data_IF_809356073460
#
_entry.id   IF_809356073460
#
_cell.length_a   1.000
_cell.length_b   1.000
_cell.length_c   1.000
_cell.angle_alpha   90.00
_cell.angle_beta   90.00
_cell.angle_gamma   90.00
#
_symmetry.space_group_name_H-M   'P 1'
#
loop_
_entity.id
_entity.type
_entity.pdbx_description
1 polymer ?
#
# COMPACT_ATOMS: atom_id res chain seq x y z
N UNK A 1 -3.14 -26.03 -3.99
CA UNK A 1 -3.98 -26.06 -2.65
C UNK A 1 -4.56 -24.90 -2.78
N UNK A 2 -5.39 -24.92 -1.34
CA UNK A 2 -6.18 -23.19 -1.07
C UNK A 2 -5.47 -22.67 -0.43
N UNK A 3 -5.06 -21.13 -0.93
CA UNK A 3 -4.19 -20.08 0.04
C UNK A 3 -5.15 -19.44 1.54
N UNK A 4 -4.30 -20.04 2.90
CA UNK A 4 -5.19 -19.26 3.99
C UNK A 4 -4.64 -18.06 3.77
N UNK A 5 -5.75 -17.06 4.28
CA UNK A 5 -5.19 -15.39 4.41
C UNK A 5 -6.44 -14.68 5.05
N UNK A 6 -5.66 -14.02 6.03
CA UNK A 6 -6.89 -13.59 6.89
C UNK A 6 -7.25 -12.13 6.49
N UNK A 7 -8.83 -12.18 6.12
CA UNK A 7 -9.54 -10.87 5.73
C UNK A 7 -9.92 -10.07 6.52
N UNK A 8 -9.68 -8.72 6.79
CA UNK A 8 -10.18 -7.81 7.47
C UNK A 8 -10.62 -6.59 6.47
N UNK A 9 -11.79 -6.96 6.35
CA UNK A 9 -12.97 -5.77 5.82
C UNK A 9 -12.77 -4.21 5.96
N UNK A 10 -12.91 -4.42 6.95
CA UNK A 10 -12.47 -2.42 7.89
C UNK A 10 -13.39 -2.04 8.19
N UNK A 11 -14.14 -0.84 8.26
CA UNK A 11 -14.36 0.71 8.28
C UNK A 11 -14.83 1.25 6.84
N UNK A 12 -16.34 1.84 7.80
CA UNK A 12 -16.60 2.73 6.37
C UNK A 12 -17.11 2.16 5.06
N UNK A 13 -16.37 2.30 4.03
CA UNK A 13 -16.80 1.99 2.95
C UNK A 13 -15.74 0.56 2.81
N UNK A 14 -15.08 0.17 3.63
CA UNK A 14 -14.10 -0.98 3.89
C UNK A 14 -14.74 -2.56 3.58
N UNK A 15 -15.95 -2.69 4.20
CA UNK A 15 -17.05 -3.96 3.73
C UNK A 15 -17.05 -4.29 2.28
N UNK A 16 -17.41 -3.22 1.36
CA UNK A 16 -18.20 -2.67 0.06
C UNK A 16 -16.88 -3.25 -0.92
N UNK A 17 -15.85 -2.17 -0.71
CA UNK A 17 -14.84 -2.32 -1.42
C UNK A 17 -14.14 -3.85 -1.59
N UNK A 18 -13.48 -4.03 -0.16
CA UNK A 18 -13.36 -5.45 -0.20
C UNK A 18 -13.93 -6.74 -0.38
N UNK A 19 -15.83 -6.51 -0.11
CA UNK A 19 -16.09 -7.66 -0.76
C UNK A 19 -15.90 -7.65 -2.33
N UNK A 20 -16.15 -6.68 -2.88
CA UNK A 20 -15.80 -6.25 -4.59
C UNK A 20 -14.33 -7.04 -4.93
N UNK A 21 -13.56 -7.06 -4.08
CA UNK A 21 -11.99 -7.39 -4.28
C UNK A 21 -12.25 -8.40 -4.45
N UNK A 22 -12.65 -9.64 -2.98
CA UNK A 22 -12.93 -10.62 -2.91
C UNK A 22 -13.91 -11.64 -3.83
N UNK A 23 -14.65 -10.90 -4.72
CA UNK A 23 -15.28 -11.63 -5.83
C UNK A 23 -14.80 -11.25 -6.69
N UNK A 24 -14.01 -10.79 -7.19
CA UNK A 24 -12.65 -10.92 -8.56
C UNK A 24 -11.80 -11.63 -8.33
N UNK A 25 -11.25 -11.73 -6.97
CA UNK A 25 -9.72 -12.55 -6.77
C UNK A 25 -11.10 -13.92 -6.58
N UNK A 26 -12.58 -14.40 -6.73
CA UNK A 26 -12.84 -15.50 -6.63
C UNK A 26 -13.23 -16.18 -7.97
N UNK A 27 -13.10 -14.99 -8.95
CA UNK A 27 -13.77 -15.20 -10.40
C UNK A 27 -12.03 -15.76 -10.95
N UNK A 28 -11.07 -15.26 -10.48
CA UNK A 28 -9.81 -16.09 -11.28
C UNK A 28 -9.73 -17.60 -11.20
N UNK A 29 -10.20 -18.17 -10.10
CA UNK A 29 -10.35 -19.78 -10.19
C UNK A 29 -9.13 -20.05 -8.89
N UNK A 30 -8.32 -18.63 -8.86
CA UNK A 30 -7.55 -19.61 -7.28
C UNK A 30 -8.19 -19.87 -6.11
N UNK A 31 -7.74 -20.85 -5.32
CA UNK A 31 -8.62 -20.98 -3.84
C UNK A 31 -8.13 -20.32 -2.92
N UNK A 32 -9.19 -20.09 -2.29
CA UNK A 32 -8.89 -18.89 -1.11
C UNK A 32 -9.49 -19.63 0.32
N UNK A 33 -9.04 -19.78 1.12
CA UNK A 33 -9.67 -20.42 2.64
C UNK A 33 -9.55 -18.76 3.46
N UNK A 34 -10.23 -17.79 3.52
CA UNK A 34 -10.81 -16.37 3.79
C UNK A 34 -10.72 -16.82 5.91
N UNK A 35 -10.20 -16.14 6.66
CA UNK A 35 -10.19 -16.34 8.09
C UNK A 35 -10.47 -14.67 8.19
N UNK A 36 -11.91 -14.21 8.48
CA UNK A 36 -12.52 -12.89 8.41
C UNK A 36 -12.96 -12.26 9.40
N UNK A 37 -12.18 -11.39 10.37
CA UNK A 37 -12.25 -10.85 11.57
C UNK A 37 -12.41 -9.17 11.20
N UNK A 38 -13.17 -8.68 12.19
CA UNK A 38 -13.61 -7.31 12.31
C UNK A 38 -12.04 -7.14 13.04
N UNK A 39 -11.47 -5.28 12.66
CA UNK A 39 -10.43 -4.45 13.54
C UNK A 39 -11.56 -3.35 13.29
N UNK A 40 -10.70 -2.03 14.02
CA UNK A 40 -11.05 -0.87 14.42
C UNK A 40 -12.19 -1.00 14.85
N UNK A 41 -12.99 0.30 14.54
CA UNK A 41 -14.15 0.61 15.40
C UNK A 41 -14.76 -0.34 15.57
N UNK A 42 -15.41 -0.83 14.08
CA UNK A 42 -16.48 -2.52 14.79
C UNK A 42 -15.80 -3.25 15.64
N UNK A 43 -14.59 -3.81 15.95
CA UNK A 43 -14.16 -4.54 17.17
C UNK A 43 -14.14 -3.94 18.32
N UNK A 44 -13.65 -2.67 18.57
CA UNK A 44 -14.07 -1.86 19.74
C UNK A 44 -15.46 -2.10 20.16
N UNK A 45 -16.53 -1.82 19.04
CA UNK A 45 -17.90 -2.34 20.22
C UNK A 45 -17.95 -3.37 20.46
N UNK A 46 -17.37 -4.52 19.17
CA UNK A 46 -18.23 -5.96 19.99
C UNK A 46 -17.11 -6.33 20.75
N UNK A 47 -15.76 -6.37 21.27
CA UNK A 47 -15.20 -7.10 21.95
C UNK A 47 -14.07 -5.69 22.60
N UNK A 48 -14.39 -4.68 22.90
CA UNK A 48 -13.96 -3.85 23.24
C UNK A 48 -12.28 -3.65 23.14
N UNK A 49 -11.58 -4.17 22.45
CA UNK A 49 -10.63 -4.26 21.53
C UNK A 49 -10.72 -3.96 20.23
N UNK A 50 -9.27 -2.90 19.57
CA UNK A 50 -8.97 -2.52 18.17
C UNK A 50 -9.12 -3.56 17.19
N UNK A 51 -7.76 -4.69 17.91
CA UNK A 51 -7.21 -5.90 17.10
C UNK A 51 -7.69 -7.08 17.99
N UNK A 52 -8.88 -7.61 17.76
CA UNK A 52 -9.00 -8.89 18.74
C UNK A 52 -7.68 -9.98 18.67
N UNK A 53 -7.78 -10.85 19.68
CA UNK A 53 -7.02 -11.79 19.87
C UNK A 53 -7.00 -12.71 18.77
N UNK A 54 -8.10 -13.26 18.31
CA UNK A 54 -8.35 -14.48 17.39
C UNK A 54 -7.93 -13.80 15.88
N UNK A 55 -7.34 -11.93 15.40
CA UNK A 55 -7.41 -11.61 14.65
C UNK A 55 -5.54 -11.98 14.53
N UNK A 56 -5.33 -11.46 15.57
CA UNK A 56 -3.97 -11.88 15.66
C UNK A 56 -3.15 -12.88 15.51
N UNK A 57 -3.92 -13.75 15.95
CA UNK A 57 -3.61 -15.03 15.90
C UNK A 57 -3.83 -16.05 14.55
N UNK A 58 -4.94 -15.12 13.74
CA UNK A 58 -5.18 -16.12 12.44
C UNK A 58 -3.81 -15.32 11.41
N UNK A 59 -3.31 -14.08 11.81
CA UNK A 59 -2.50 -13.34 10.81
C UNK A 59 -1.02 -14.24 11.03
N UNK A 60 -0.38 -14.24 12.24
CA UNK A 60 0.34 -15.57 12.58
C UNK A 60 0.31 -16.80 12.45
N UNK A 61 -0.81 -17.61 12.02
CA UNK A 61 -1.01 -18.66 11.56
C UNK A 61 -0.58 -18.35 9.98
N UNK A 62 -1.69 -17.71 9.37
CA UNK A 62 -2.08 -17.77 7.84
C UNK A 62 -0.82 -16.53 7.32
N UNK A 63 0.18 -15.83 7.88
CA UNK A 63 1.02 -15.06 6.87
C UNK A 63 0.54 -14.22 6.46
N UNK A 64 -0.61 -13.69 5.77
CA UNK A 64 -0.59 -13.23 5.28
C UNK A 64 -2.36 -12.54 4.89
N UNK A 65 -2.36 -11.17 5.18
CA UNK A 65 -3.48 -10.76 5.22
C UNK A 65 -3.91 -9.64 4.11
N UNK A 66 -5.22 -9.53 3.67
CA UNK A 66 -5.76 -8.49 2.97
C UNK A 66 -6.87 -7.65 3.76
N UNK A 67 -6.65 -6.48 3.77
CA UNK A 67 -7.15 -5.61 4.88
C UNK A 67 -7.77 -4.20 3.92
N UNK A 68 -8.90 -4.25 4.37
CA UNK A 68 -9.74 -2.70 4.38
C UNK A 68 -9.70 -1.56 4.81
N UNK A 69 -9.93 -0.16 4.74
CA UNK A 69 -9.45 0.77 5.37
C UNK A 69 -10.32 0.42 7.08
N UNK A 70 -9.22 1.16 7.98
CA UNK A 70 -9.96 1.29 9.15
C UNK A 70 -9.79 2.77 9.77
N UNK A 71 -10.76 2.73 10.66
CA UNK A 71 -11.07 4.17 11.35
C UNK A 71 -10.17 4.31 12.31
N UNK A 72 -9.37 5.09 12.56
CA UNK A 72 -8.53 5.16 13.71
C UNK A 72 -9.43 6.88 14.32
N UNK A 73 -9.74 6.54 15.85
CA UNK A 73 -10.22 7.84 16.58
C UNK A 73 -9.08 8.92 16.92
N UNK A 74 -9.75 10.09 16.22
CA UNK A 74 -8.75 11.38 17.13
C UNK A 74 -9.05 11.73 18.40
N UNK A 75 -7.57 11.45 18.99
CA UNK A 75 -7.92 12.46 20.59
C UNK A 75 -8.07 11.30 21.42
N UNK A 76 -7.03 11.28 22.24
CA UNK A 76 -7.30 10.77 23.88
C UNK A 76 -6.86 9.43 23.80
N UNK A 77 -6.01 8.78 23.78
CA UNK A 77 -5.26 7.86 24.62
C UNK A 77 -4.78 6.42 23.41
N UNK A 78 -5.16 6.78 22.06
CA UNK A 78 -5.14 5.26 21.66
C UNK A 78 -4.48 5.69 20.48
N UNK A 79 -3.49 4.21 19.97
CA UNK A 79 -2.73 4.54 19.27
C UNK A 79 -3.53 3.76 17.76
N UNK A 80 -2.73 4.51 16.50
CA UNK A 80 -3.50 4.17 15.10
C UNK A 80 -3.31 2.33 15.26
N UNK A 81 -4.23 1.62 14.75
CA UNK A 81 -4.94 0.05 14.43
C UNK A 81 -3.21 -0.15 13.32
N UNK A 82 -3.53 0.81 12.21
CA UNK A 82 -2.34 0.63 11.73
C UNK A 82 -0.84 0.79 12.03
N UNK A 83 -0.44 1.42 12.98
CA UNK A 83 0.48 1.54 13.90
C UNK A 83 0.94 0.01 14.95
N UNK A 84 -0.19 -0.40 15.59
CA UNK A 84 -0.18 -1.68 16.82
C UNK A 84 -0.09 -2.52 15.49
N UNK A 85 -0.86 -2.83 14.13
CA UNK A 85 -0.57 -3.81 13.33
C UNK A 85 0.95 -4.05 12.94
N UNK A 86 1.33 -3.22 12.62
CA UNK A 86 2.88 -2.64 11.79
C UNK A 86 3.47 -2.89 12.70
N UNK A 87 3.96 -2.83 14.44
CA UNK A 87 4.47 -2.92 15.00
C UNK A 87 4.41 -4.91 16.03
N UNK A 88 3.19 -4.69 15.47
CA UNK A 88 3.24 -6.02 16.41
C UNK A 88 3.65 -7.26 15.75
N UNK A 89 3.36 -6.93 14.38
CA UNK A 89 4.09 -7.93 12.88
C UNK A 89 5.13 -8.03 12.24
N UNK A 90 6.27 -7.02 13.04
CA UNK A 90 7.32 -5.80 12.65
C UNK A 90 6.96 -5.67 11.01
N UNK A 91 6.16 -5.42 10.50
CA UNK A 91 5.70 -4.95 9.08
C UNK A 91 6.51 -3.60 8.90
N UNK A 92 7.57 -4.12 8.35
CA UNK A 92 9.25 -2.92 8.30
C UNK A 92 9.12 -2.19 7.88
N UNK A 93 8.68 -2.82 6.11
CA UNK A 93 8.57 -2.35 4.82
C UNK A 93 6.84 -1.99 4.45
N UNK A 94 6.57 -0.39 3.89
CA UNK A 94 5.23 -0.15 3.57
C UNK A 94 5.86 0.26 1.70
N UNK A 95 5.53 -0.53 0.93
CA UNK A 95 5.52 -0.58 -0.11
C UNK A 95 4.71 -0.01 -1.03
N UNK A 96 4.55 0.85 -2.10
CA UNK A 96 3.11 1.68 -2.48
C UNK A 96 4.12 2.05 -4.13
N UNK A 97 3.45 0.95 -5.39
CA UNK A 97 3.80 1.19 -6.45
C UNK A 97 2.78 2.14 -6.99
N UNK A 98 3.50 3.33 -7.54
CA UNK A 98 2.56 4.43 -8.28
C UNK A 98 3.00 4.59 -9.74
N UNK A 99 1.99 4.44 -10.47
CA UNK A 99 1.74 3.93 -11.79
C UNK A 99 0.04 4.44 -12.18
N UNK A 100 0.14 4.91 -13.40
CA UNK A 100 -1.38 5.47 -13.86
C UNK A 100 -1.34 4.56 -14.23
N UNK A 101 -3.21 4.63 -14.16
CA UNK A 101 -4.10 4.01 -14.78
C UNK A 101 -4.58 4.24 -16.44
N UNK A 102 -4.93 3.43 -17.49
CA UNK A 102 -5.61 4.04 -18.82
C UNK A 102 -6.42 5.36 -18.57
N UNK A 103 -6.29 6.16 -19.21
CA UNK A 103 -7.14 7.15 -19.54
C UNK A 103 -7.88 7.67 -18.00
N UNK A 104 -7.02 7.82 -17.00
CA UNK A 104 -7.10 8.74 -15.75
C UNK A 104 -6.21 10.45 -16.24
N UNK A 105 -7.29 11.19 -16.08
CA UNK A 105 -7.16 12.67 -16.55
C UNK A 105 -5.94 12.40 -15.45
N UNK A 106 -4.84 13.09 -15.81
CA UNK A 106 -3.70 13.30 -15.00
C UNK A 106 -2.23 14.15 -15.75
N UNK A 107 -1.87 15.52 -15.16
CA UNK A 107 -0.68 15.95 -15.52
C UNK A 107 0.57 15.39 -15.86
N UNK A 108 0.73 14.16 -15.37
CA UNK A 108 1.97 13.46 -15.73
C UNK A 108 1.41 11.99 -16.18
N UNK A 109 1.35 11.60 -17.48
CA UNK A 109 1.22 11.04 -18.28
C UNK A 109 2.32 9.52 -18.12
N UNK A 110 2.13 8.43 -18.17
CA UNK A 110 3.56 7.78 -17.54
C UNK A 110 4.28 7.28 -16.52
N UNK A 111 3.72 8.00 -15.39
CA UNK A 111 4.09 7.66 -14.00
C UNK A 111 4.27 6.21 -13.66
N UNK A 112 5.82 5.77 -13.56
CA UNK A 112 5.83 4.68 -12.96
C UNK A 112 7.28 4.49 -11.93
N UNK A 113 6.76 4.84 -11.31
CA UNK A 113 7.42 5.11 -9.18
C UNK A 113 6.86 4.09 -8.11
N UNK A 114 8.21 3.97 -7.32
CA UNK A 114 7.87 3.42 -6.12
C UNK A 114 8.39 3.90 -4.98
N UNK A 115 7.41 4.37 -3.99
CA UNK A 115 8.05 4.45 -2.61
C UNK A 115 8.20 3.21 -1.67
N UNK A 116 9.25 3.41 -1.29
CA UNK A 116 9.81 1.94 -0.12
C UNK A 116 10.03 2.85 1.14
N UNK A 117 8.73 2.84 2.43
CA UNK A 117 9.06 3.70 3.87
C UNK A 117 9.20 2.52 4.60
N UNK A 118 10.15 3.24 5.54
CA UNK A 118 10.27 2.26 6.52
C UNK A 118 9.12 2.58 7.26
N UNK A 119 8.26 1.42 8.67
CA UNK A 119 7.08 1.45 8.96
C UNK A 119 7.09 1.26 10.41
N UNK A 120 8.02 1.15 11.18
CA UNK A 120 7.96 0.93 12.41
C UNK A 120 8.91 1.91 13.28
N UNK A 121 9.24 2.85 13.08
CA UNK A 121 9.91 3.77 13.73
C UNK A 121 9.81 5.76 13.47
N UNK A 122 10.65 6.48 13.80
CA UNK A 122 10.68 7.49 13.52
C UNK A 122 9.95 8.32 14.31
N UNK A 123 9.27 9.42 14.21
CA UNK A 123 8.04 10.01 14.62
C UNK A 123 7.00 9.01 15.50
N UNK A 124 6.93 8.00 14.16
CA UNK A 124 5.57 6.99 14.30
C UNK A 124 6.17 6.31 15.60
N UNK A 125 6.98 6.25 16.05
CA UNK A 125 7.54 5.95 17.34
C UNK A 125 5.99 6.22 18.54
N UNK A 126 5.86 7.72 18.38
CA UNK A 126 4.57 8.01 19.67
C UNK A 126 5.81 8.44 20.97
N UNK A 127 6.46 8.79 21.25
CA UNK A 127 7.44 9.15 22.40
C UNK A 127 7.35 10.67 22.20
N UNK A 128 5.94 10.78 22.90
CA UNK A 128 5.71 12.26 23.34
C UNK A 128 6.18 12.55 24.52
N UNK A 129 6.26 13.79 25.15
CA UNK A 129 6.08 14.36 26.38
C UNK A 129 6.18 15.48 27.18
N UNK A 130 5.04 16.02 27.93
CA UNK A 130 5.62 17.57 28.38
C UNK A 130 6.72 17.85 29.56
N UNK A 131 7.07 18.63 28.51
CA UNK A 131 8.56 18.70 29.91
C UNK A 131 8.33 19.92 30.89
N UNK A 132 7.85 20.38 30.44
CA UNK A 132 6.93 21.91 31.51
C UNK A 132 5.41 22.29 30.69
N UNK A 133 4.71 23.10 31.21
CA UNK A 133 3.06 23.14 31.10
C UNK A 133 3.47 24.17 29.89
N UNK A 134 3.03 23.37 28.60
CA UNK A 134 2.66 24.16 27.27
C UNK A 134 3.87 23.86 26.13
N UNK A 135 5.01 23.38 26.86
CA UNK A 135 6.00 22.52 25.96
C UNK A 135 6.24 21.47 25.68
N UNK A 136 5.53 20.74 24.66
CA UNK A 136 5.70 19.41 23.99
C UNK A 136 6.83 18.68 23.48
N UNK A 137 7.46 18.00 23.92
CA UNK A 137 8.83 17.38 23.09
C UNK A 137 8.34 15.59 22.35
N UNK A 138 8.82 15.99 20.85
CA UNK A 138 8.66 14.42 20.05
C UNK A 138 9.92 13.81 19.86
N UNK A 139 9.82 13.03 20.16
CA UNK A 139 11.49 12.26 20.28
C UNK A 139 11.05 11.01 18.35
N UNK A 140 12.28 11.33 17.47
CA UNK A 140 12.54 10.88 16.10
C UNK A 140 13.25 9.66 16.92
N UNK A 141 12.81 8.42 16.73
CA UNK A 141 13.65 7.52 17.24
C UNK A 141 14.60 6.54 15.34
N UNK A 142 15.66 6.86 15.35
CA UNK A 142 16.47 5.87 14.14
C UNK A 142 17.45 4.80 14.81
N UNK A 143 17.21 3.90 13.75
CA UNK A 143 17.91 2.92 14.69
C UNK A 143 19.09 2.74 13.15
N UNK A 144 20.09 1.83 13.35
CA UNK A 144 20.88 1.32 12.46
C UNK A 144 19.96 -0.29 12.33
N UNK A 145 19.12 -0.89 12.85
CA UNK A 145 18.80 -2.35 12.06
C UNK A 145 17.88 -1.38 11.29
N UNK A 146 16.59 -1.04 11.64
CA UNK A 146 15.74 -0.48 11.10
C UNK A 146 16.15 0.16 9.59
N UNK A 147 16.82 0.93 9.39
CA UNK A 147 17.73 2.20 8.63
C UNK A 147 18.47 0.76 7.44
N UNK A 148 19.01 0.01 7.98
CA UNK A 148 19.80 -1.20 6.96
C UNK A 148 18.84 -2.02 6.49
N UNK A 149 17.60 -2.50 7.13
CA UNK A 149 16.96 -3.51 6.85
C UNK A 149 15.83 -2.70 5.55
N UNK A 150 15.25 -1.41 5.72
CA UNK A 150 14.62 -1.17 4.55
C UNK A 150 15.07 -0.15 3.67
N UNK A 151 16.78 -0.12 3.52
CA UNK A 151 17.50 -0.10 2.35
C UNK A 151 17.46 -1.15 1.64
N UNK A 152 18.22 -2.27 2.71
CA UNK A 152 18.24 -3.96 1.91
C UNK A 152 17.03 -4.26 1.33
N UNK A 153 15.96 -3.41 1.95
CA UNK A 153 14.14 -4.64 1.08
C UNK A 153 14.64 -3.97 0.04
N UNK A 154 14.67 -2.43 0.00
CA UNK A 154 14.49 -1.61 -1.69
C UNK A 154 15.15 -2.19 -2.80
N UNK A 155 16.61 -2.32 -1.90
CA UNK A 155 18.13 -2.56 -3.02
C UNK A 155 17.39 -4.34 -3.90
N UNK A 156 16.77 -5.16 -2.63
CA UNK A 156 16.95 -6.36 -3.36
C UNK A 156 15.53 -6.40 -4.14
N UNK A 157 14.69 -5.56 -3.63
CA UNK A 157 13.42 -5.28 -4.56
C UNK A 157 13.56 -5.09 -6.02
N UNK A 158 14.47 -3.90 -5.95
CA UNK A 158 15.20 -3.24 -7.33
C UNK A 158 16.09 -4.17 -7.95
N UNK A 159 17.19 -5.40 -7.72
CA UNK A 159 17.47 -6.42 -8.02
C UNK A 159 16.45 -7.07 -8.95
N UNK A 160 15.46 -7.61 -8.51
CA UNK A 160 14.36 -8.46 -8.83
C UNK A 160 13.61 -8.18 -9.67
N UNK A 161 13.28 -6.86 -9.58
CA UNK A 161 12.50 -6.24 -10.47
C UNK A 161 12.93 -5.20 -11.22
N UNK A 162 14.49 -5.26 -11.52
CA UNK A 162 15.22 -4.59 -12.67
C UNK A 162 15.05 -3.30 -12.82
N UNK A 163 14.96 -2.70 -11.68
CA UNK A 163 14.55 -1.44 -11.43
C UNK A 163 16.11 -0.51 -11.47
N UNK A 164 16.50 0.88 -11.90
CA UNK A 164 17.62 0.86 -12.02
C UNK A 164 18.52 2.20 -11.28
N UNK A 165 17.46 3.03 -10.26
CA UNK A 165 17.42 3.93 -9.65
C UNK A 165 16.97 3.70 -8.32
N UNK A 166 17.71 4.18 -7.27
CA UNK A 166 17.07 4.35 -5.44
C UNK A 166 17.44 6.00 -5.36
N UNK A 167 16.75 6.66 -4.73
CA UNK A 167 16.93 8.26 -4.27
C UNK A 167 16.50 7.75 -3.27
N UNK A 168 17.89 8.12 -1.70
CA UNK A 168 17.16 7.91 -0.47
C UNK A 168 16.65 10.01 -0.04
N UNK A 169 16.16 9.52 0.74
CA UNK A 169 14.91 11.22 1.26
C UNK A 169 14.85 11.46 2.56
N UNK A 170 15.70 12.13 2.71
CA UNK A 170 16.09 13.01 3.92
C UNK A 170 15.94 14.77 3.94
N UNK A 171 16.25 14.67 5.31
CA UNK A 171 16.38 15.76 5.70
C UNK A 171 18.04 16.68 6.65
N UNK A 172 18.75 15.61 6.38
CA UNK A 172 20.50 15.33 7.12
C UNK A 172 20.72 16.54 6.95
N UNK A 173 20.66 17.88 6.66
CA UNK A 173 21.24 18.90 6.42
C UNK A 173 20.98 19.59 7.47
N UNK A 174 19.25 19.23 8.18
CA UNK A 174 19.45 19.54 9.42
C UNK A 174 19.42 18.41 10.94
N UNK A 175 18.90 17.26 10.79
CA UNK A 175 18.94 16.06 11.12
C UNK A 175 20.40 15.97 11.22
N UNK A 176 20.83 16.07 11.88
CA UNK A 176 22.40 15.26 11.04
C UNK A 176 22.61 14.09 12.06
N UNK A 177 22.25 14.08 12.82
CA UNK A 177 22.58 12.07 13.47
C UNK A 177 21.17 11.33 12.90
N UNK A 178 20.32 11.72 13.31
CA UNK A 178 18.85 10.60 12.67
C UNK A 178 18.80 10.35 11.32
N UNK A 179 18.98 11.48 10.17
CA UNK A 179 18.82 11.44 8.91
C UNK A 179 20.01 10.61 8.73
N UNK A 180 21.26 11.56 9.31
CA UNK A 180 22.43 10.80 8.36
C UNK A 180 23.31 9.70 9.20
N UNK A 181 22.25 8.59 10.22
CA UNK A 181 22.60 7.55 10.08
C UNK A 181 21.61 6.62 8.81
N UNK A 182 20.39 7.11 9.11
CA UNK A 182 19.94 6.38 7.56
C UNK A 182 20.54 6.51 6.11
N UNK A 183 20.91 7.66 6.03
CA UNK A 183 21.86 7.71 4.98
C UNK A 183 23.21 7.13 4.88
N UNK A 184 24.25 7.08 5.90
CA UNK A 184 25.08 6.38 6.35
C UNK A 184 24.78 4.60 5.92
N UNK A 185 23.83 4.25 6.58
CA UNK A 185 23.07 2.59 6.20
C UNK A 185 22.79 2.49 4.90
N UNK A 186 21.92 3.84 4.50
CA UNK A 186 21.33 3.35 3.14
C UNK A 186 22.87 2.79 2.10
N UNK A 187 24.04 3.85 1.95
CA UNK A 187 25.26 4.32 1.20
C UNK A 187 26.02 2.86 1.91
N UNK A 188 26.19 2.06 3.07
CA UNK A 188 26.66 0.66 3.22
C UNK A 188 26.14 -0.28 2.19
N UNK A 189 24.87 -0.46 2.86
CA UNK A 189 23.72 -0.96 1.52
C UNK A 189 23.95 -0.55 0.04
N UNK A 190 23.87 0.10 -0.25
CA UNK A 190 24.50 0.82 -1.75
C UNK A 190 25.86 -0.40 -2.47
N UNK A 191 26.67 -0.29 -1.98
CA UNK A 191 28.08 -0.76 -2.19
C UNK A 191 28.13 -2.10 -2.49
N UNK A 192 26.89 -2.83 -1.75
CA UNK A 192 26.74 -4.22 -2.38
C UNK A 192 25.35 -4.24 -4.00
N UNK A 193 25.12 -3.35 -4.29
CA UNK A 193 24.61 -3.59 -5.27
C UNK A 193 25.16 -2.27 -6.72
N UNK A 194 25.98 -2.79 -6.99
CA UNK A 194 27.12 -1.90 -7.71
C UNK A 194 25.95 -1.40 -9.44
N UNK A 195 25.36 -2.49 -9.63
CA UNK A 195 24.00 -2.42 -10.78
C UNK A 195 23.32 -1.16 -10.76
N UNK A 196 23.22 -0.77 -9.45
CA UNK A 196 21.41 0.28 -9.03
C UNK A 196 22.29 1.91 -8.96
N UNK A 197 21.62 2.76 -9.52
CA UNK A 197 22.43 3.91 -9.12
C UNK A 197 21.67 4.23 -7.87
N UNK A 198 22.54 5.10 -7.12
CA UNK A 198 22.04 5.44 -5.46
C UNK A 198 22.17 6.85 -5.63
N UNK A 199 21.04 7.46 -5.02
CA UNK A 199 21.51 9.22 -4.81
C UNK A 199 20.47 9.48 -3.90
N UNK A 200 20.81 10.70 -3.22
CA UNK A 200 20.22 11.69 -2.45
C UNK A 200 19.63 12.61 -2.18
N UNK A 201 18.29 12.66 -1.69
CA UNK A 201 17.75 13.90 -2.41
C UNK A 201 17.22 14.65 -0.67
N UNK A 202 17.61 15.87 -0.72
CA UNK A 202 16.36 16.36 0.50
C UNK A 202 15.31 16.48 0.63
N UNK A 203 14.38 15.84 1.23
CA UNK A 203 12.54 16.07 1.44
C UNK A 203 11.96 17.05 0.11
N UNK A 204 12.05 18.31 1.13
CA UNK A 204 11.56 19.39 0.38
C UNK A 204 11.63 19.91 -1.00
N UNK A 205 13.12 19.42 -1.14
CA UNK A 205 13.36 19.79 -2.60
C UNK A 205 13.13 18.78 -3.83
N UNK A 206 12.81 17.38 -2.95
CA UNK A 206 12.01 16.22 -3.52
C UNK A 206 10.24 16.64 -4.00
N UNK A 207 9.83 16.86 -2.86
CA UNK A 207 8.45 17.61 -2.85
C UNK A 207 8.37 18.55 -4.42
N UNK A 208 8.64 19.28 -4.22
CA UNK A 208 9.71 20.75 -5.48
C UNK A 208 9.45 19.66 -7.10
N UNK A 209 10.55 18.58 -6.67
CA UNK A 209 11.04 18.07 -8.02
C UNK A 209 9.86 17.06 -8.55
N UNK A 210 9.13 16.29 -7.46
CA UNK A 210 8.03 15.57 -8.04
C UNK A 210 6.93 16.12 -8.75
N UNK A 211 6.82 17.21 -8.69
CA UNK A 211 6.01 18.41 -9.07
C UNK A 211 6.23 19.09 -10.76
N UNK A 212 7.61 18.85 -10.08
CA UNK A 212 8.07 19.78 -12.02
C UNK A 212 9.03 18.74 -12.48
N UNK A 213 9.20 17.73 -12.58
CA UNK A 213 9.38 16.44 -13.05
C UNK A 213 9.73 15.20 -12.50
N UNK A 214 8.46 14.39 -12.62
CA UNK A 214 8.19 13.09 -11.75
C UNK A 214 9.30 11.99 -12.17
N UNK A 215 9.57 12.01 -13.91
CA UNK A 215 10.04 11.14 -14.38
C UNK A 215 11.73 10.33 -13.98
N UNK A 216 12.44 11.70 -13.28
CA UNK A 216 13.53 11.38 -12.85
C UNK A 216 14.01 10.35 -11.72
N UNK A 217 12.88 9.95 -10.98
CA UNK A 217 12.56 8.94 -9.54
C UNK A 217 11.92 7.50 -10.72
N UNK A 218 13.06 6.74 -10.02
CA UNK A 218 12.54 5.31 -9.99
C UNK A 218 12.03 4.28 -8.27
N UNK A 219 12.63 4.67 -7.65
CA UNK A 219 12.30 4.53 -6.52
C UNK A 219 12.84 4.93 -5.09
N UNK A 220 11.65 5.52 -4.63
CA UNK A 220 11.92 6.45 -3.56
C UNK A 220 12.36 5.91 -1.85
N UNK A 221 13.21 6.02 -1.17
CA UNK A 221 13.50 5.51 0.05
C UNK A 221 13.91 6.38 0.89
N UNK A 222 13.09 6.01 2.00
CA UNK A 222 12.59 6.86 3.18
C UNK A 222 12.67 6.57 4.49
N UNK A 223 12.20 7.25 5.27
CA UNK A 223 11.69 7.11 6.88
C UNK A 223 10.71 7.33 6.66
N UNK A 224 9.93 6.83 8.14
CA UNK A 224 8.74 6.95 8.28
C UNK A 224 7.79 8.14 7.78
N UNK A 225 7.59 9.45 8.29
CA UNK A 225 7.03 10.32 7.70
C UNK A 225 7.35 10.76 6.69
N UNK A 226 8.39 10.70 5.80
CA UNK A 226 8.61 11.55 4.64
C UNK A 226 8.19 10.19 4.18
N UNK A 227 7.96 8.85 4.45
CA UNK A 227 7.42 8.20 3.16
C UNK A 227 5.61 8.29 3.53
N UNK A 228 5.24 8.53 4.76
CA UNK A 228 4.09 8.92 4.47
C UNK A 228 3.23 10.65 3.51
N UNK A 229 3.89 11.27 3.67
CA UNK A 229 3.68 13.07 3.29
C UNK A 229 4.03 11.80 1.74
N UNK A 230 4.92 11.80 0.87
CA UNK A 230 5.21 11.74 0.01
C UNK A 230 4.49 10.53 -0.99
N UNK A 231 4.48 9.80 -0.14
CA UNK A 231 3.58 8.58 -1.38
C UNK A 231 2.35 8.79 -1.12
N UNK A 232 1.51 10.31 -0.36
CA UNK A 232 0.23 10.64 -0.58
C UNK A 232 0.38 12.07 -1.82
N UNK A 233 1.56 12.30 -2.00
CA UNK A 233 1.82 13.70 -3.13
C UNK A 233 2.31 12.66 -4.53
N UNK A 234 2.65 11.80 -4.39
CA UNK A 234 2.75 10.68 -5.52
C UNK A 234 1.42 10.03 -5.70
N UNK A 235 0.55 9.78 -5.09
CA UNK A 235 -0.48 9.05 -5.03
C UNK A 235 -1.28 10.16 -5.97
N UNK A 236 -1.43 11.87 -5.86
CA UNK A 236 -2.10 12.52 -6.41
C UNK A 236 -1.22 13.11 -7.95
N UNK A 237 -0.06 12.35 -8.21
CA UNK A 237 0.64 12.41 -9.84
C UNK A 237 -0.30 11.52 -10.70
N UNK A 238 -0.95 10.34 -10.03
CA UNK A 238 -1.53 9.47 -10.81
C UNK A 238 -3.16 9.47 -10.78
N UNK A 239 -3.88 10.57 -10.16
CA UNK A 239 -4.62 10.43 -10.02
C UNK A 239 -6.22 10.30 -8.61
N UNK A 240 -4.51 10.10 -7.59
CA UNK A 240 -5.64 9.86 -6.36
C UNK A 240 -5.60 8.57 -5.09
N UNK A 241 -5.83 9.05 -4.04
CA UNK A 241 -5.67 7.39 -2.96
C UNK A 241 -6.37 6.64 -3.60
N UNK A 242 -7.34 6.75 -4.06
CA UNK A 242 -8.43 5.33 -4.39
C UNK A 242 -7.58 4.75 -5.43
N UNK A 243 -7.02 4.96 -5.99
CA UNK A 243 -6.11 3.75 -7.24
C UNK A 243 -4.68 3.27 -7.14
N UNK A 244 -4.15 3.94 -5.90
CA UNK A 244 -2.85 3.55 -4.96
C UNK A 244 -2.95 2.26 -4.32
N UNK A 245 -2.10 0.89 -5.03
CA UNK A 245 -1.85 0.14 -3.80
C UNK A 245 -1.24 0.13 -2.77
N UNK A 246 -1.43 -0.61 -1.99
CA UNK A 246 -0.32 -0.58 -0.29
C UNK A 246 0.02 -1.98 -0.27
N UNK A 247 1.21 -2.48 0.38
CA UNK A 247 1.95 -3.41 0.86
C UNK A 247 2.74 -3.40 1.90
N UNK A 248 2.29 -3.77 3.15
CA UNK A 248 3.00 -3.84 4.32
C UNK A 248 4.02 -5.16 4.84
N UNK A 249 5.14 -5.22 4.44
CA UNK A 249 6.10 -6.25 4.65
C UNK A 249 6.65 -6.45 6.16
N UNK A 250 7.01 -7.63 6.40
CA UNK A 250 7.85 -8.21 7.52
C UNK A 250 8.39 -8.98 7.14
N UNK A 251 9.00 -9.65 8.11
CA UNK A 251 10.33 -10.76 7.58
C UNK A 251 9.12 -12.41 7.49
N UNK A 252 8.04 -12.33 8.32
CA UNK A 252 7.24 -13.55 8.24
C UNK A 252 5.99 -13.29 7.72
N UNK A 253 5.06 -12.05 7.69
CA UNK A 253 3.97 -11.65 7.69
C UNK A 253 4.26 -10.40 6.43
N UNK A 254 3.05 -10.32 5.69
CA UNK A 254 2.41 -9.64 4.86
C UNK A 254 1.39 -9.13 4.95
N UNK A 255 0.71 -7.87 4.85
CA UNK A 255 -0.49 -7.29 5.21
C UNK A 255 -0.79 -6.63 3.87
N UNK A 256 -1.80 -6.51 3.05
CA UNK A 256 -2.49 -5.80 1.57
C UNK A 256 -3.26 -4.98 1.98
N UNK A 257 -2.86 -3.53 1.63
CA UNK A 257 -4.12 -2.78 2.47
C UNK A 257 -3.91 -1.41 1.28
N UNK A 258 -5.51 -0.77 0.84
CA UNK A 258 -5.21 0.59 0.38
C UNK A 258 -4.54 1.64 0.82
N UNK A 259 -4.13 2.80 0.26
CA UNK A 259 -3.61 3.77 0.96
C UNK A 259 -4.58 4.67 1.70
N UNK A 260 -5.70 4.35 0.96
CA UNK A 260 -7.05 5.48 1.04
C UNK A 260 -7.75 5.04 2.75
N UNK A 261 -8.31 6.15 3.20
CA UNK A 261 -9.39 6.51 4.77
C UNK A 261 -10.05 5.39 4.64
N UNK A 262 -11.61 5.11 5.45
CA UNK A 262 -12.52 4.47 5.54
C UNK A 262 -13.90 5.40 4.63
N UNK A 263 -13.50 6.83 4.65
CA UNK A 263 -14.85 7.36 4.08
C UNK A 263 -16.12 7.32 4.38
N UNK A 264 -16.60 7.84 6.04
CA UNK A 264 -17.82 7.11 6.31
C UNK A 264 -19.04 7.58 5.96
N UNK A 265 -18.47 8.48 5.13
CA UNK A 265 -20.03 9.63 4.43
C UNK A 265 -20.57 8.83 3.55
N UNK A 266 -19.64 8.67 2.99
CA UNK A 266 -20.13 7.77 1.41
C UNK A 266 -20.14 5.79 1.86
N UNK A 267 -20.15 5.61 3.18
CA UNK A 267 -20.29 4.04 3.69
C UNK A 267 -21.67 3.41 3.33
N UNK A 268 -21.75 2.23 2.83
CA UNK A 268 -22.70 1.54 2.45
C UNK A 268 -23.55 2.11 1.18
N UNK A 269 -23.32 2.79 0.52
CA UNK A 269 -23.83 3.68 -0.21
C UNK A 269 -23.65 3.02 -2.35
N UNK A 270 -22.87 2.30 -2.08
CA UNK A 270 -22.25 1.43 -3.45
C UNK A 270 -21.71 2.04 -4.42
N UNK A 271 -21.10 3.25 -3.87
CA UNK A 271 -20.52 4.32 -4.82
C UNK A 271 -18.87 4.16 -4.82
N UNK A 272 -18.20 3.76 -3.45
CA UNK A 272 -16.80 3.69 -3.82
C UNK A 272 -16.00 2.89 -5.06
N UNK A 273 -14.87 3.35 -4.81
CA UNK A 273 -14.00 2.58 -6.16
C UNK A 273 -13.27 2.04 -5.09
N UNK A 274 -13.13 0.40 -5.71
CA UNK A 274 -12.45 -0.44 -4.97
C UNK A 274 -11.05 -0.82 -5.50
N UNK A 275 -10.58 -0.01 -6.93
CA UNK A 275 -9.55 -0.14 -7.80
C UNK A 275 -8.37 -0.12 -6.56
N UNK A 276 -8.09 0.50 -5.23
CA UNK A 276 -7.06 0.84 -4.81
C UNK A 276 -7.05 -0.96 -3.68
N UNK A 277 -8.15 -1.16 -3.20
CA UNK A 277 -7.87 -2.50 -2.31
C UNK A 277 -7.66 -3.57 -3.74
N UNK A 278 -8.39 -3.51 -5.00
CA UNK A 278 -7.87 -5.10 -5.87
C UNK A 278 -6.79 -4.76 -6.14
N UNK A 279 -6.51 -3.46 -6.08
CA UNK A 279 -4.56 -3.28 -6.65
C UNK A 279 -3.64 -3.97 -5.65
N UNK A 280 -4.38 -4.00 -4.76
CA UNK A 280 -3.41 -4.41 -3.51
C UNK A 280 -3.44 -5.95 -3.27
N UNK A 281 -4.82 -6.51 -3.12
CA UNK A 281 -5.15 -7.74 -3.94
C UNK A 281 -3.95 -8.41 -5.07
N UNK A 282 -3.33 -7.41 -5.96
CA UNK A 282 -2.56 -7.97 -6.81
C UNK A 282 -1.18 -8.01 -6.66
N UNK A 283 -1.06 -7.49 -5.33
CA UNK A 283 0.10 -7.55 -4.90
C UNK A 283 0.33 -8.71 -3.85
N UNK A 284 -0.93 -8.86 -3.27
CA UNK A 284 -0.96 -10.46 -2.67
C UNK A 284 -1.03 -11.42 -3.61
N UNK A 285 -1.38 -11.51 -4.86
CA UNK A 285 -1.29 -12.87 -5.60
C UNK A 285 -0.21 -12.95 -5.93
N UNK A 286 0.95 -11.76 -6.46
CA UNK A 286 2.05 -12.12 -6.70
C UNK A 286 2.95 -12.72 -5.46
N UNK A 287 2.67 -11.99 -4.25
CA UNK A 287 3.53 -12.51 -2.96
C UNK A 287 3.15 -14.10 -3.40
N UNK A 288 1.76 -14.69 -3.52
CA UNK A 288 1.18 -16.21 -3.04
C UNK A 288 1.78 -16.21 -4.37
N UNK A 289 2.61 -16.19 -5.48
CA UNK A 289 3.29 -16.71 -6.18
C UNK A 289 1.90 -16.98 -7.74
N UNK A 290 1.19 -16.60 -7.45
CA UNK A 290 -0.32 -16.34 -8.57
C UNK A 290 -0.31 -15.22 -9.58
N UNK A 291 1.07 -15.61 -10.54
CA UNK A 291 1.22 -14.74 -11.23
C UNK A 291 0.34 -14.36 -12.42
N UNK A 292 -0.55 -15.27 -12.78
CA UNK A 292 -1.33 -15.62 -14.14
C UNK A 292 -2.19 -15.20 -13.43
N UNK A 293 -3.07 -15.16 -12.48
CA UNK A 293 -4.26 -14.46 -11.55
C UNK A 293 -4.05 -13.00 -11.50
N UNK A 294 -3.10 -12.39 -11.18
CA UNK A 294 -2.62 -11.28 -10.81
C UNK A 294 -2.48 -10.45 -12.23
N UNK A 295 -2.19 -11.01 -13.53
CA UNK A 295 -1.52 -10.17 -14.41
C UNK A 295 -3.60 -10.24 -15.28
N UNK A 296 -3.89 -11.45 -14.92
CA UNK A 296 -5.45 -11.61 -15.84
C UNK A 296 -6.47 -10.69 -15.04
N UNK A 297 -6.19 -9.92 -13.79
CA UNK A 297 -7.10 -8.57 -13.41
C UNK A 297 -6.48 -7.47 -13.49
N UNK A 298 -5.00 -7.37 -14.39
CA UNK A 298 -4.42 -6.16 -14.07
C UNK A 298 -4.88 -5.76 -15.34
N UNK A 299 -4.80 -6.86 -16.60
CA UNK A 299 -5.83 -6.79 -17.61
C UNK A 299 -6.79 -6.06 -17.58
N UNK A 300 -7.70 -7.03 -17.20
CA UNK A 300 -9.54 -6.59 -16.97
C UNK A 300 -9.66 -5.08 -16.33
N UNK A 301 -8.61 -4.83 -14.86
CA UNK A 301 -9.11 -3.61 -14.88
C UNK A 301 -8.32 -2.19 -15.82
N UNK A 302 -7.25 -2.70 -16.85
CA UNK A 302 -6.92 -1.40 -17.46
C UNK A 302 -7.85 -1.40 -18.97
N UNK A 303 -8.59 -2.74 -19.18
CA UNK A 303 -9.79 -3.07 -19.78
C UNK A 303 -11.28 -2.00 -19.80
N UNK A 304 -11.47 -1.77 -18.57
CA UNK A 304 -12.42 -1.12 -17.83
C UNK A 304 -12.10 -0.11 -17.99
N UNK A 305 -11.09 0.18 -17.64
CA UNK A 305 -10.71 2.30 -16.91
C UNK A 305 -10.14 2.00 -18.65
N UNK A 306 -10.08 1.93 -20.19
CA UNK A 306 -9.91 1.91 -21.14
C UNK A 306 -11.56 2.43 -22.10
N UNK A 307 -12.06 1.19 -21.72
CA UNK A 307 -13.87 1.33 -22.19
C UNK A 307 -14.44 2.52 -21.44
N UNK A 308 -14.58 2.83 -20.22
CA UNK A 308 -15.16 3.85 -19.11
C UNK A 308 -16.34 3.99 -18.94
N UNK A 309 -17.41 2.48 -19.56
CA UNK A 309 -18.54 2.57 -19.63
C UNK A 309 -19.27 2.37 -17.81
N UNK A 310 -18.22 1.59 -17.21
CA UNK A 310 -18.37 1.35 -16.20
C UNK A 310 -17.32 1.58 -14.53
N UNK A 311 -16.90 3.05 -14.94
CA UNK A 311 -16.27 3.34 -14.13
C UNK A 311 -16.93 4.40 -12.91
N UNK A 312 -16.24 4.49 -11.45
CA UNK A 312 -17.03 4.60 -10.60
C UNK A 312 -17.03 6.60 -10.23
N UNK A 313 -17.21 7.14 -9.79
CA UNK A 313 -18.04 8.90 -9.80
C UNK A 313 -16.26 9.45 -9.73
N UNK A 314 -15.58 8.97 -8.80
CA UNK A 314 -14.71 9.17 -8.32
C UNK A 314 -13.33 9.56 -9.35
N UNK A 315 -13.29 8.42 -10.61
CA UNK A 315 -12.79 8.62 -11.71
C UNK A 315 -13.73 9.67 -12.73
N UNK A 316 -14.41 10.06 -12.57
CA UNK A 316 -15.79 10.64 -13.86
C UNK A 316 -16.74 9.34 -14.71
N UNK A 317 -16.94 7.99 -13.65
CA UNK A 317 -18.29 7.72 -14.53
C UNK A 317 -19.32 7.49 -13.19
N UNK A 318 -20.42 6.92 -13.33
CA UNK A 318 -21.38 6.94 -12.55
C UNK A 318 -21.83 5.68 -12.58
N UNK A 319 -20.70 4.37 -12.33
CA UNK A 319 -20.97 3.01 -11.35
C UNK A 319 -21.01 2.88 -10.38
N UNK A 320 -21.92 1.77 -9.58
CA UNK A 320 -21.84 1.50 -8.21
C UNK A 320 -20.34 0.75 -7.92
N UNK A 321 -19.62 0.19 -6.83
CA UNK A 321 -19.18 -0.25 -6.65
C UNK A 321 -18.69 -2.16 -7.18
N UNK A 322 -20.14 -2.55 -7.19
CA UNK A 322 -20.47 -4.32 -7.48
C UNK A 322 -21.00 -4.12 -8.94
N UNK A 323 -21.16 -2.75 -9.85
CA UNK A 323 -21.75 -2.91 -11.15
C UNK A 323 -20.13 -3.13 -11.87
N UNK A 324 -18.69 -1.98 -11.05
CA UNK A 324 -17.56 -2.19 -11.73
C UNK A 324 -16.99 -3.83 -11.32
N UNK A 325 -17.28 -4.21 -10.38
CA UNK A 325 -16.35 -5.41 -10.05
C UNK A 325 -17.15 -6.12 -10.87
N UNK A 326 -18.46 -6.14 -11.27
CA UNK A 326 -18.96 -7.07 -12.07
C UNK A 326 -18.65 -6.99 -13.59
N UNK A 327 -18.23 -5.61 -14.01
CA UNK A 327 -17.12 -5.18 -15.30
C UNK A 327 -15.58 -5.77 -15.46
N UNK A 328 -15.61 -5.91 -14.36
CA UNK A 328 -13.98 -6.47 -14.20
C UNK A 328 -13.95 -8.15 -14.22
N UNK A 329 -15.05 -8.29 -13.41
CA UNK A 329 -15.31 -9.76 -13.95
C UNK A 329 -15.31 -10.52 -15.00
N UNK A 330 -16.51 -9.82 -15.73
CA UNK A 330 -16.94 -9.80 -17.56
C UNK A 330 -15.75 -9.62 -18.25
N UNK A 331 -14.48 -8.72 -18.08
CA UNK A 331 -13.48 -9.11 -18.73
C UNK A 331 -12.50 -9.72 -18.44
N UNK A 332 -12.66 -10.07 -17.12
CA UNK A 332 -11.55 -11.02 -17.32
C UNK A 332 -12.25 -12.76 -18.30
N UNK A 333 -13.12 -13.06 -18.22
CA UNK A 333 -14.06 -14.20 -18.65
C UNK A 333 -13.74 -14.22 -20.36
N UNK A 334 -13.90 -13.11 -20.65
CA UNK A 334 -13.86 -12.62 -22.10
C UNK A 334 -12.57 -12.59 -22.85
N UNK A 335 -11.63 -11.92 -21.87
CA UNK A 335 -10.14 -12.55 -22.01
C UNK A 335 -9.71 -13.81 -22.17
N UNK A 336 -10.43 -14.80 -21.61
CA UNK A 336 -9.80 -15.99 -21.26
C UNK A 336 -10.73 -17.27 -22.21
N UNK A 337 -12.10 -16.55 -22.59
CA UNK A 337 -12.62 -16.97 -23.71
C UNK A 337 -11.57 -17.03 -25.41
N UNK A 338 -11.28 -15.72 -25.11
CA UNK A 338 -10.34 -15.23 -26.34
C UNK A 338 -8.57 -16.36 -26.40
N UNK A 339 -8.18 -16.23 -25.35
CA UNK A 339 -7.13 -17.26 -24.90
C UNK A 339 -7.53 -18.32 -25.70
N UNK A 340 -8.53 -18.92 -25.03
CA UNK A 340 -9.02 -20.56 -25.53
C UNK A 340 -9.15 -21.00 -26.88
N UNK A 341 -9.60 -19.78 -27.60
CA UNK A 341 -9.53 -19.50 -29.05
C UNK A 341 -8.74 -19.57 -30.26
N UNK A 342 -7.57 -18.81 -29.49
CA UNK A 342 -6.58 -18.34 -30.29
C UNK A 342 -5.32 -19.90 -30.01
N UNK A 343 -5.51 -21.18 -28.68
CA UNK A 343 -4.45 -21.75 -28.99
C UNK A 343 -4.78 -22.88 -30.58
N UNK A 344 -3.40 -22.79 -31.35
CA UNK A 344 -3.85 -23.86 -32.31
C UNK A 344 -3.75 -25.44 -31.60
N UNK A 345 -4.63 -25.71 -32.29
CA UNK A 345 -5.32 -27.13 -32.55
C UNK A 345 -3.99 -28.36 -33.23
#
# INVERSE_FOLDING_TARGET
>A
MAHKVTLIPGDGIGPEVTQATVRILEATGVKFEWETFAAGAEAFEKYNEYIPKELAESIERTHVGLKGPVTTPIGGGFSSINVELRRRFELFANFRPIHNLPHIPTHYPGIDLIVVRENTEGLYSGIEHEVVPGVVESLKIMTEKACTRISRFAFEYARKNKRKKIHSIHKANIMKMSDGLFLRCSRAVAKEYPEITYDEHIVDNTCMQLVMNPYQYDILLMENLYGDILSDLCAGLVGGLGLVPGANFGHECAIFEAVHGSAPDIAGRNIANPTAVLRSALLMLRHLGEHDAALQIRNAIDEVYRDRSKLTRDVGGTAGTSEFADAIIQAMETQSAAATANQPQ
#
